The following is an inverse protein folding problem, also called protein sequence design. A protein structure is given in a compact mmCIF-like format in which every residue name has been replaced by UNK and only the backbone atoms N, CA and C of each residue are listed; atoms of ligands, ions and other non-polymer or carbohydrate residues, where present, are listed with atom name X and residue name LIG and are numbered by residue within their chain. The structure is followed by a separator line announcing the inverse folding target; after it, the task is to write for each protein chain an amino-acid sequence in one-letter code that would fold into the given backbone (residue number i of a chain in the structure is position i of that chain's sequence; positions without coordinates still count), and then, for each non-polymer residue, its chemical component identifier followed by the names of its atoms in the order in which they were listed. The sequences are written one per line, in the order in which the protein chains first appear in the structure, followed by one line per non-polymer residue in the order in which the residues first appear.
data_IF_540885344211
#
_entry.id   IF_540885344211
#
_cell.length_a   1.000
_cell.length_b   1.000
_cell.length_c   1.000
_cell.angle_alpha   90.00
_cell.angle_beta   90.00
_cell.angle_gamma   90.00
#
_symmetry.space_group_name_H-M   'P 1'
#
loop_
_entity.id
_entity.type
_entity.pdbx_description
1 polymer ?
#
# COMPACT_ATOMS: atom_id res chain seq x y z
N UNK A 1 0.96 13.75 3.00
CA UNK A 1 2.30 13.22 2.47
C UNK A 1 1.96 13.18 0.75
N UNK A 2 2.81 14.41 0.08
CA UNK A 2 2.45 14.30 -0.93
C UNK A 2 2.62 13.71 -2.08
N UNK A 3 2.07 13.52 -3.05
CA UNK A 3 2.39 12.67 -4.68
C UNK A 3 2.57 11.11 -4.50
N UNK A 4 1.53 10.36 -3.98
CA UNK A 4 1.52 9.05 -4.43
C UNK A 4 1.10 9.47 -6.30
N UNK A 5 2.06 9.36 -6.88
CA UNK A 5 1.90 8.91 -8.44
C UNK A 5 1.09 7.44 -8.73
N UNK A 6 0.13 7.02 -9.22
CA UNK A 6 -0.60 6.34 -10.02
C UNK A 6 -0.24 6.92 -12.00
N UNK A 7 -0.51 5.84 -12.98
CA UNK A 7 -0.63 5.78 -13.97
C UNK A 7 -2.47 4.77 -14.24
N UNK A 8 -3.83 5.59 -14.60
CA UNK A 8 -4.86 4.88 -15.25
C UNK A 8 -4.81 5.20 -16.99
N UNK A 9 -6.26 4.35 -17.46
CA UNK A 9 -6.05 4.43 -18.86
C UNK A 9 -6.32 6.12 -19.03
N UNK A 10 -6.85 7.03 -18.44
CA UNK A 10 -6.72 8.13 -18.35
C UNK A 10 -5.57 9.01 -18.35
N UNK A 11 -4.69 8.85 -18.34
CA UNK A 11 -3.34 9.57 -17.78
C UNK A 11 -2.63 9.48 -16.35
N UNK A 12 -1.47 10.35 -15.89
CA UNK A 12 -0.79 10.33 -14.89
C UNK A 12 -1.91 10.67 -13.81
N UNK A 13 -2.15 9.85 -12.59
CA UNK A 13 -3.04 10.11 -11.08
C UNK A 13 -2.25 10.52 -10.49
N UNK A 14 -2.43 12.11 -9.42
CA UNK A 14 -1.46 12.25 -8.73
C UNK A 14 -2.78 12.25 -7.25
N UNK A 15 -1.97 12.01 -6.00
CA UNK A 15 -2.63 12.03 -5.07
C UNK A 15 -2.08 12.12 -3.76
N UNK A 16 -2.40 12.50 -2.76
CA UNK A 16 -1.96 12.72 -1.60
C UNK A 16 -3.05 11.68 -0.60
N UNK A 17 -2.05 11.39 0.21
CA UNK A 17 -2.12 10.01 1.35
C UNK A 17 -2.29 11.22 2.46
N UNK A 18 -2.92 10.52 3.39
CA UNK A 18 -3.62 11.35 4.88
C UNK A 18 -4.40 10.00 5.53
N UNK A 19 -3.76 10.18 6.82
CA UNK A 19 -5.07 9.32 7.80
C UNK A 19 -6.16 10.26 7.82
N UNK A 20 -7.79 9.31 7.80
CA UNK A 20 -8.73 10.41 8.15
C UNK A 20 -9.35 9.62 9.69
N UNK A 21 -9.59 10.51 10.35
CA UNK A 21 -9.39 10.76 11.59
C UNK A 21 -11.17 9.33 11.73
N UNK A 22 -11.91 9.64 11.05
CA UNK A 22 -13.25 8.46 11.58
C UNK A 22 -13.51 8.61 9.93
N UNK A 23 -13.79 7.12 9.64
CA UNK A 23 -14.84 6.52 8.16
C UNK A 23 -16.01 6.02 9.15
N UNK A 24 -17.38 6.35 8.49
CA UNK A 24 -18.46 5.49 9.38
C UNK A 24 -19.29 4.72 8.21
N UNK A 25 -19.26 3.75 7.98
CA UNK A 25 -19.80 2.79 7.14
C UNK A 25 -21.46 1.81 7.85
N UNK A 26 -22.70 2.51 7.94
CA UNK A 26 -23.48 1.93 8.18
C UNK A 26 -23.58 2.24 9.85
N UNK A 27 -23.68 1.47 10.84
CA UNK A 27 -23.37 1.70 12.63
C UNK A 27 -22.35 1.32 12.53
N UNK A 28 -20.98 1.55 11.92
CA UNK A 28 -19.69 1.09 11.87
C UNK A 28 -18.45 2.00 12.50
N UNK A 29 -17.78 2.65 13.35
CA UNK A 29 -16.68 4.09 13.51
C UNK A 29 -15.22 2.93 12.55
N UNK A 30 -14.87 3.44 11.65
CA UNK A 30 -13.43 2.73 11.93
C UNK A 30 -12.18 4.61 11.60
N UNK A 31 -11.65 4.17 12.73
CA UNK A 31 -10.37 5.16 13.04
C UNK A 31 -9.38 5.15 12.71
N UNK A 32 -8.35 6.33 12.26
CA UNK A 32 -7.13 6.33 11.45
C UNK A 32 -7.12 5.98 10.26
N UNK A 33 -8.02 5.64 9.32
CA UNK A 33 -8.19 5.20 8.02
C UNK A 33 -7.25 5.85 7.15
N UNK A 34 -6.71 4.76 6.53
CA UNK A 34 -5.50 5.38 5.33
C UNK A 34 -6.03 5.64 3.85
N UNK A 35 -6.25 6.84 3.97
CA UNK A 35 -6.96 7.23 2.22
C UNK A 35 -5.69 8.13 1.19
N UNK A 36 -6.25 8.04 0.43
CA UNK A 36 -5.64 8.56 -0.49
C UNK A 36 -6.96 9.86 -1.53
N UNK A 37 -6.18 10.81 -1.85
CA UNK A 37 -7.40 12.09 -2.11
C UNK A 37 -6.67 12.24 -3.16
N UNK A 38 -7.89 12.41 -4.35
CA UNK A 38 -7.20 12.45 -5.33
C UNK A 38 -7.07 14.61 -6.09
N UNK A 39 -5.95 14.57 -6.51
CA UNK A 39 -5.79 15.88 -6.99
C UNK A 39 -6.90 16.26 -8.01
N UNK A 40 -7.30 17.89 -7.92
CA UNK A 40 -8.51 18.21 -8.70
C UNK A 40 -8.29 18.19 -10.39
N UNK A 41 -6.60 18.36 -11.10
CA UNK A 41 -6.31 17.58 -12.22
C UNK A 41 -6.81 16.45 -12.82
N UNK A 42 -6.81 15.63 -11.96
CA UNK A 42 -7.52 13.79 -11.51
C UNK A 42 -8.67 14.05 -11.42
N UNK A 43 -9.39 14.86 -11.15
CA UNK A 43 -10.68 14.59 -10.53
C UNK A 43 -11.54 15.19 -12.33
N UNK A 44 -10.97 16.28 -12.76
CA UNK A 44 -11.04 16.66 -13.97
C UNK A 44 -11.63 15.64 -15.26
N UNK A 45 -10.27 14.52 -15.47
CA UNK A 45 -10.64 13.43 -16.45
C UNK A 45 -11.77 12.37 -15.60
N UNK A 46 -12.56 12.36 -15.03
CA UNK A 46 -13.04 11.22 -14.28
C UNK A 46 -14.80 11.71 -14.33
N UNK A 47 -14.65 13.23 -14.27
CA UNK A 47 -16.20 13.71 -14.21
C UNK A 47 -17.45 13.41 -15.48
N UNK A 48 -16.79 12.74 -16.01
CA UNK A 48 -18.50 11.94 -17.06
C UNK A 48 -19.47 10.74 -16.41
N UNK A 49 -18.70 10.06 -15.05
CA UNK A 49 -19.35 9.62 -14.67
C UNK A 49 -19.93 10.01 -13.58
N UNK A 50 -21.34 9.76 -13.42
CA UNK A 50 -21.64 10.38 -11.59
C UNK A 50 -21.44 10.37 -10.50
N UNK A 51 -21.70 10.89 -10.18
CA UNK A 51 -21.18 11.64 -8.50
C UNK A 51 -20.40 10.43 -7.57
N UNK A 52 -19.18 9.90 -7.50
CA UNK A 52 -18.80 9.42 -7.13
C UNK A 52 -17.36 9.52 -5.99
N UNK A 53 -17.80 9.74 -4.61
CA UNK A 53 -16.95 10.80 -3.53
C UNK A 53 -15.51 9.68 -3.32
N UNK A 54 -15.40 8.85 -4.10
CA UNK A 54 -13.98 7.81 -3.62
C UNK A 54 -14.31 6.11 -4.08
N UNK A 55 -13.15 5.63 -3.77
CA UNK A 55 -13.20 4.03 -3.93
C UNK A 55 -13.23 4.02 -2.28
N UNK A 56 -13.53 2.35 -2.12
CA UNK A 56 -13.56 1.62 -0.87
C UNK A 56 -12.82 0.41 -1.47
N UNK A 57 -11.42 0.58 -0.86
CA UNK A 57 -10.95 -0.34 -0.98
C UNK A 57 -10.77 -1.80 0.24
N UNK A 58 -10.01 -2.94 -0.14
CA UNK A 58 -9.64 -3.89 0.28
C UNK A 58 -9.20 -3.81 2.17
N UNK A 59 -8.04 -2.93 2.11
CA UNK A 59 -7.91 -2.63 3.51
C UNK A 59 -9.14 -2.28 4.75
N UNK A 60 -10.25 -1.56 4.29
CA UNK A 60 -11.42 -1.28 4.89
C UNK A 60 -12.10 -2.38 4.89
N UNK A 61 -12.51 -2.98 3.40
CA UNK A 61 -13.38 -3.95 3.58
C UNK A 61 -13.17 -5.73 4.33
N UNK A 62 -12.36 -5.89 4.31
CA UNK A 62 -11.62 -6.82 4.76
C UNK A 62 -11.66 -7.24 6.57
N UNK A 63 -12.25 -5.90 6.67
CA UNK A 63 -12.65 -6.19 8.09
C UNK A 63 -14.39 -6.29 8.58
N UNK A 64 -14.94 -6.91 7.29
CA UNK A 64 -15.71 -7.61 7.85
C UNK A 64 -16.37 -8.46 6.80
N UNK A 65 -17.43 -9.40 7.68
CA UNK A 65 -18.12 -10.43 6.75
C UNK A 65 -18.87 -9.84 5.78
N UNK A 66 -18.84 -9.75 4.38
CA UNK A 66 -19.97 -8.92 3.79
C UNK A 66 -20.67 -9.64 2.87
N UNK A 67 -22.08 -9.51 2.68
CA UNK A 67 -23.34 -10.23 1.93
C UNK A 67 -23.68 -9.06 0.94
N UNK A 68 -23.66 -8.99 -0.40
CA UNK A 68 -24.20 -8.45 -1.50
C UNK A 68 -25.15 -9.07 -1.87
N UNK A 69 -26.57 -8.62 -1.47
CA UNK A 69 -27.76 -8.36 -2.15
C UNK A 69 -27.86 -7.71 -3.86
N UNK A 70 -27.58 -8.10 -4.66
CA UNK A 70 -28.09 -7.62 -5.99
C UNK A 70 -29.35 -7.32 -6.02
N UNK A 71 -30.25 -8.21 -6.01
CA UNK A 71 -31.49 -7.97 -6.46
C UNK A 71 -31.86 -6.52 -5.44
N UNK A 72 -31.95 -6.73 -4.15
CA UNK A 72 -33.01 -5.88 -3.46
C UNK A 72 -31.87 -4.06 -3.29
N UNK A 73 -30.25 -4.17 -4.07
CA UNK A 73 -29.04 -3.56 -4.20
C UNK A 73 -28.45 -3.25 -2.25
N UNK A 74 -28.80 -4.02 -2.17
CA UNK A 74 -28.57 -4.23 -0.31
C UNK A 74 -26.72 -5.11 -0.04
N UNK A 75 -26.35 -4.05 1.02
CA UNK A 75 -24.44 -4.62 1.37
C UNK A 75 -24.93 -5.09 2.77
N UNK A 76 -24.62 -5.98 3.11
CA UNK A 76 -24.82 -6.66 4.79
C UNK A 76 -23.25 -6.57 5.08
N UNK A 77 -23.31 -5.87 6.31
CA UNK A 77 -21.98 -5.98 7.14
C UNK A 77 -21.67 -6.63 8.09
N UNK A 78 -21.19 -7.34 8.80
CA UNK A 78 -20.95 -8.01 9.75
C UNK A 78 -19.29 -7.89 10.50
N UNK A 79 -19.24 -7.18 11.55
CA UNK A 79 -17.60 -7.36 11.61
C UNK A 79 -16.84 -8.25 11.81
N UNK A 80 -15.88 -9.13 11.04
CA UNK A 80 -15.00 -9.63 11.37
C UNK A 80 -13.73 -9.62 12.85
N UNK A 81 -13.19 -11.00 12.38
CA UNK A 81 -11.71 -10.40 13.63
C UNK A 81 -10.44 -9.53 13.58
N UNK A 82 -10.77 -8.85 12.24
CA UNK A 82 -9.82 -8.02 11.35
C UNK A 82 -10.23 -7.08 11.70
N UNK A 83 -11.37 -6.41 12.46
CA UNK A 83 -12.02 -5.19 12.54
C UNK A 83 -11.56 -4.28 13.14
N UNK A 84 -10.74 -4.74 14.59
CA UNK A 84 -9.56 -3.75 15.08
C UNK A 84 -8.21 -3.95 14.44
N UNK A 85 -7.77 -4.15 13.46
CA UNK A 85 -6.60 -4.18 12.63
C UNK A 85 -6.19 -2.81 12.69
N UNK A 86 -4.81 -2.23 12.98
CA UNK A 86 -4.05 -0.92 12.49
C UNK A 86 -4.45 -0.65 10.51
N UNK A 87 -4.65 0.53 10.50
CA UNK A 87 -4.46 0.47 9.12
C UNK A 87 -3.30 1.25 8.95
N UNK A 88 -2.44 0.29 7.96
CA UNK A 88 -0.92 0.66 7.80
C UNK A 88 -0.72 0.97 6.63
N UNK A 89 0.24 2.39 6.11
CA UNK A 89 0.25 2.65 4.98
C UNK A 89 2.26 1.60 4.60
N UNK A 90 2.42 2.32 3.20
CA UNK A 90 4.14 1.55 2.46
C UNK A 90 4.30 2.89 3.48
N UNK A 91 5.49 2.54 4.39
CA UNK A 91 5.96 3.35 4.74
C UNK A 91 7.74 3.18 4.49
N UNK A 92 7.99 2.05 4.42
CA UNK A 92 9.29 1.97 3.35
C UNK A 92 9.83 2.78 2.36
N UNK A 93 8.17 2.91 1.70
CA UNK A 93 7.78 3.59 -0.05
C UNK A 93 8.49 2.79 -1.21
N UNK A 94 8.39 1.42 -0.93
CA UNK A 94 8.78 0.49 -2.04
C UNK A 94 7.48 0.24 -2.69
N UNK A 95 7.24 0.25 -4.04
CA UNK A 95 6.51 -0.41 -4.55
C UNK A 95 7.29 -1.76 -5.46
N UNK A 96 6.84 -3.04 -5.22
CA UNK A 96 7.31 -4.12 -5.34
C UNK A 96 6.04 -4.92 -6.59
N UNK A 97 6.98 -5.69 -7.46
CA UNK A 97 6.19 -5.99 -8.47
C UNK A 97 6.49 -7.63 -8.78
N UNK A 98 5.96 -8.66 -9.11
CA UNK A 98 6.45 -9.80 -9.49
C UNK A 98 7.08 -9.27 -10.85
N UNK A 99 8.12 -10.37 -11.48
CA UNK A 99 9.02 -10.27 -12.97
C UNK A 99 8.20 -11.84 -13.55
N UNK A 100 7.84 -12.20 -12.84
CA UNK A 100 7.12 -13.54 -13.87
C UNK A 100 5.50 -14.09 -12.81
N UNK A 101 4.84 -14.90 -13.49
CA UNK A 101 3.52 -15.67 -12.62
C UNK A 101 3.44 -16.35 -12.02
N UNK A 102 5.21 -17.03 -11.70
CA UNK A 102 5.60 -17.99 -10.81
C UNK A 102 5.81 -17.35 -9.19
N UNK A 103 5.70 -15.81 -9.14
CA UNK A 103 6.07 -15.43 -8.00
C UNK A 103 7.09 -15.44 -7.35
N UNK A 104 8.25 -15.99 -7.99
CA UNK A 104 9.75 -16.21 -7.28
C UNK A 104 10.30 -14.95 -7.75
N UNK A 105 10.28 -14.04 -8.26
CA UNK A 105 11.03 -13.28 -8.00
C UNK A 105 10.28 -11.68 -7.84
N UNK A 106 10.62 -10.82 -6.94
CA UNK A 106 10.48 -9.73 -6.83
C UNK A 106 11.30 -8.77 -7.37
N UNK A 107 10.82 -7.77 -7.64
CA UNK A 107 11.63 -6.69 -8.87
C UNK A 107 10.94 -5.51 -7.82
N UNK A 108 11.97 -4.51 -7.54
CA UNK A 108 11.28 -2.89 -6.96
C UNK A 108 10.74 -2.10 -8.07
N UNK A 109 9.58 -1.87 -8.27
CA UNK A 109 9.06 -1.18 -9.57
C UNK A 109 9.48 0.03 -9.49
N UNK A 110 9.18 0.94 -8.80
CA UNK A 110 9.46 2.17 -8.23
C UNK A 110 10.00 2.19 -6.61
N UNK A 111 10.64 3.36 -6.34
CA UNK A 111 10.74 4.18 -4.92
C UNK A 111 10.22 5.58 -5.04
N UNK A 112 9.28 5.33 -3.86
CA UNK A 112 8.83 6.66 -3.57
C UNK A 112 10.27 8.36 -3.28
N UNK A 113 10.01 8.84 -4.10
CA UNK A 113 11.24 9.82 -3.19
C UNK A 113 10.78 10.71 -1.73
N UNK A 114 12.04 10.71 -1.45
CA UNK A 114 12.24 11.49 -0.09
C UNK A 114 12.05 9.98 0.78
N UNK A 115 11.49 9.35 1.05
CA UNK A 115 11.32 7.79 1.53
C UNK A 115 11.90 7.28 2.03
N UNK A 116 12.30 6.20 2.86
CA UNK A 116 13.73 5.88 3.27
C UNK A 116 14.40 4.63 2.93
N UNK A 117 13.56 4.20 1.94
CA UNK A 117 14.02 3.82 0.51
C UNK A 117 15.12 3.91 -0.64
N UNK A 118 13.90 5.33 -0.62
CA UNK A 118 15.03 6.55 -1.20
C UNK A 118 16.23 7.11 -0.73
N UNK A 119 15.90 7.45 0.65
CA UNK A 119 17.21 7.76 1.26
C UNK A 119 18.50 6.81 1.46
N UNK A 120 17.85 5.48 1.58
CA UNK A 120 18.76 4.85 1.79
C UNK A 120 19.30 4.08 0.02
N UNK A 121 19.00 4.31 -0.90
CA UNK A 121 19.60 4.29 -2.27
C UNK A 121 19.08 3.03 -2.66
N UNK A 122 18.37 2.73 -2.44
CA UNK A 122 17.29 1.72 -3.22
C UNK A 122 16.38 1.93 -4.66
N UNK A 123 17.04 1.14 -5.40
CA UNK A 123 16.68 1.94 -6.86
C UNK A 123 15.75 0.91 -7.35
N UNK A 124 15.08 1.43 -8.32
CA UNK A 124 13.81 0.69 -9.23
C UNK A 124 15.11 -0.31 -10.20
N UNK A 125 14.08 -1.39 -10.05
CA UNK A 125 14.52 -3.01 -11.30
C UNK A 125 15.79 -3.44 -9.97
N UNK A 126 15.95 -2.78 -8.50
CA UNK A 126 16.39 -3.83 -7.69
C UNK A 126 15.90 -5.02 -7.46
N UNK A 127 16.11 -6.27 -7.76
CA UNK A 127 15.80 -7.23 -7.38
C UNK A 127 15.63 -7.82 -5.75
N UNK A 128 14.39 -7.77 -4.70
CA UNK A 128 14.31 -7.86 -3.86
C UNK A 128 14.67 -9.52 -3.10
N UNK A 129 15.88 -9.64 -2.25
CA UNK A 129 16.61 -11.18 -2.23
C UNK A 129 15.60 -11.57 -0.67
N UNK A 130 16.42 -10.43 0.17
CA UNK A 130 16.05 -10.37 1.87
C UNK A 130 14.99 -9.67 2.21
N UNK A 131 14.06 -9.73 3.55
CA UNK A 131 14.07 -8.46 4.38
C UNK A 131 13.94 -8.88 5.51
N UNK A 132 15.10 -8.24 6.55
CA UNK A 132 16.19 -8.51 7.43
C UNK A 132 16.56 -9.82 7.47
N UNK A 133 16.38 -10.84 8.28
CA UNK A 133 17.24 -11.95 7.90
C UNK A 133 16.45 -13.11 7.26
N UNK A 134 15.10 -13.17 6.35
CA UNK A 134 14.74 -13.20 5.87
C UNK A 134 14.06 -13.44 4.50
N UNK A 135 14.21 -15.15 3.37
CA UNK A 135 14.32 -14.66 2.40
C UNK A 135 13.16 -14.68 1.86
N UNK A 136 12.31 -13.17 0.73
CA UNK A 136 11.29 -13.07 0.62
C UNK A 136 10.24 -14.52 -0.45
N UNK A 137 11.20 -15.57 -1.12
CA UNK A 137 10.61 -16.63 -1.88
C UNK A 137 10.08 -17.66 -0.57
N UNK A 138 10.41 -17.68 0.59
CA UNK A 138 9.67 -18.23 1.50
C UNK A 138 8.49 -17.35 2.56
N UNK A 139 7.90 -16.01 2.16
CA UNK A 139 7.29 -15.41 2.78
C UNK A 139 5.94 -15.11 1.61
N UNK A 140 4.85 -14.92 2.38
CA UNK A 140 3.81 -14.13 1.76
C UNK A 140 3.93 -12.70 1.18
N UNK A 141 3.28 -12.13 0.11
CA UNK A 141 3.15 -10.85 -0.35
C UNK A 141 3.10 -9.91 1.29
N UNK A 142 1.76 -10.33 1.81
CA UNK A 142 1.03 -9.61 3.04
C UNK A 142 2.04 -9.51 3.87
N UNK A 143 2.71 -10.78 4.45
CA UNK A 143 4.32 -10.87 5.53
C UNK A 143 5.45 -9.97 5.07
N UNK A 144 5.79 -9.90 3.55
CA UNK A 144 6.42 -9.04 2.85
C UNK A 144 6.26 -7.28 3.23
N UNK A 145 5.11 -7.26 3.07
CA UNK A 145 4.17 -5.78 3.19
C UNK A 145 4.59 -5.41 4.44
N UNK A 146 4.02 -6.22 5.80
CA UNK A 146 4.15 -6.34 6.86
C UNK A 146 5.14 -5.83 7.67
N UNK A 147 6.31 -6.68 7.15
CA UNK A 147 7.97 -6.43 7.22
C UNK A 147 8.60 -4.87 6.93
N UNK A 148 8.09 -4.67 5.93
CA UNK A 148 8.61 -3.42 5.23
C UNK A 148 7.80 -2.05 5.85
N UNK A 149 7.03 -2.63 6.69
CA UNK A 149 6.17 -1.28 7.22
C UNK A 149 6.00 -1.53 8.81
N UNK A 150 6.97 -2.20 9.00
CA UNK A 150 7.08 -2.35 10.33
C UNK A 150 7.47 -1.27 11.18
N UNK A 151 6.87 0.01 11.74
CA UNK A 151 7.48 1.02 12.18
C UNK A 151 7.51 0.62 14.04
N UNK A 152 7.53 -0.43 14.49
CA UNK A 152 7.62 -0.83 15.46
C UNK A 152 9.23 -1.12 15.81
N UNK A 153 9.15 -2.06 14.66
CA UNK A 153 11.32 -2.36 14.42
C UNK A 153 11.88 -0.86 13.68
N UNK A 154 12.77 -0.32 14.82
CA UNK A 154 13.60 1.06 14.76
C UNK A 154 14.17 1.32 13.05
N UNK A 155 14.63 0.11 12.95
CA UNK A 155 14.99 -0.15 11.56
C UNK A 155 15.07 -1.66 10.56
N UNK A 156 14.38 -1.37 9.40
CA UNK A 156 14.46 -2.95 8.52
C UNK A 156 15.46 -3.27 7.24
N UNK A 157 16.09 -3.85 7.72
CA UNK A 157 17.31 -4.55 6.45
C UNK A 157 16.55 -5.16 5.34
N UNK A 158 17.34 -4.58 4.21
CA UNK A 158 16.67 -4.79 2.87
C UNK A 158 17.77 -5.48 1.93
N UNK A 159 17.63 -6.47 1.62
CA UNK A 159 19.15 -6.89 0.53
C UNK A 159 18.60 -7.41 -0.96
N UNK A 160 19.22 -6.83 -1.62
CA UNK A 160 18.70 -6.59 -3.15
C UNK A 160 19.79 -7.01 -4.19
N UNK A 161 19.91 -7.32 -5.04
CA UNK A 161 20.01 -7.78 -6.33
C UNK A 161 20.33 -6.85 -7.32
N UNK A 162 21.39 -5.83 -7.36
CA UNK A 162 21.14 -4.75 -8.79
C UNK A 162 22.73 -5.22 -9.51
N UNK A 163 22.06 -5.82 -10.70
CA UNK A 163 22.90 -6.48 -11.42
C UNK A 163 23.76 -7.62 -10.84
N UNK A 164 24.44 -7.82 -10.92
CA UNK A 164 25.37 -8.99 -10.59
C UNK A 164 26.18 -8.68 -8.98
N UNK A 165 25.79 -7.19 -8.48
CA UNK A 165 26.10 -7.42 -7.07
C UNK A 165 24.91 -7.36 -6.19
N UNK A 166 25.20 -7.38 -4.74
CA UNK A 166 24.07 -7.79 -3.81
C UNK A 166 24.70 -6.70 -2.63
N UNK A 167 23.42 -6.17 -2.65
CA UNK A 167 23.63 -4.83 -1.91
C UNK A 167 22.62 -4.93 -0.46
N UNK A 168 23.15 -4.74 0.64
CA UNK A 168 22.20 -4.53 1.57
C UNK A 168 21.95 -3.15 2.21
N UNK A 169 20.80 -2.72 2.53
CA UNK A 169 20.26 -1.41 2.96
C UNK A 169 19.75 -1.40 4.23
N UNK A 170 19.97 -0.17 4.75
CA UNK A 170 19.19 -0.34 6.31
C UNK A 170 18.19 0.50 6.05
N UNK A 171 16.76 0.56 6.66
CA UNK A 171 15.59 1.41 6.26
C UNK A 171 15.14 2.01 7.71
N UNK A 172 15.41 3.83 7.98
CA UNK A 172 15.24 3.31 9.45
C UNK A 172 13.61 4.45 8.78
N UNK A 173 12.97 3.05 9.49
CA UNK A 173 10.80 3.71 9.12
C UNK A 173 10.82 4.26 10.11
N UNK A 174 9.90 5.07 10.00
CA UNK A 174 9.04 6.55 10.93
C UNK A 174 7.77 6.51 10.76
N UNK A 175 7.08 6.81 11.48
CA UNK A 175 5.41 7.22 10.90
C UNK A 175 5.50 8.26 10.87
N UNK A 176 5.04 8.87 9.62
CA UNK A 176 4.70 10.14 8.69
C UNK A 176 3.41 10.56 9.34
N UNK A 177 3.07 10.24 10.05
CA UNK A 177 1.39 10.91 10.79
C UNK A 177 1.00 10.35 12.21
#
# INVERSE_FOLDING_TARGET
IDNYRGRGINGLITSTFKKMDVVEISDYELRNVSTNFLDSVSLVNFSNTSFSDGSIGTDLLKRFQIVFDYSRKKMYLKKNSRYRDKFRYNIAGLRIKTKDWQLDTLIVEDVRPLSASHKAGIQANDILLKVNDRQVKNLSFERIYTLLNDVEQRSTKVTVKRDEEILTFELFLQDIF
#
